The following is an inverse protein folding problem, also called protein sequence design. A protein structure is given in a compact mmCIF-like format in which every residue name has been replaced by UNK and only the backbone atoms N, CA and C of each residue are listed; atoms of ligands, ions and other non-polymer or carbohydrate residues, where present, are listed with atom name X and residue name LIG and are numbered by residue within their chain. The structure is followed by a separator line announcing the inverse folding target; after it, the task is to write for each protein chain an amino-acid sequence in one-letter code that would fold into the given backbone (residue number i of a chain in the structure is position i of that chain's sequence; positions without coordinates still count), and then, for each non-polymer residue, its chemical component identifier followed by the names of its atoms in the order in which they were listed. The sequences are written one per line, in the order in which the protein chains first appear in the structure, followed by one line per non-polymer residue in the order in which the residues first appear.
data_IF_431665550133
#
_entry.id   IF_431665550133
#
_cell.length_a   1.000
_cell.length_b   1.000
_cell.length_c   1.000
_cell.angle_alpha   90.00
_cell.angle_beta   90.00
_cell.angle_gamma   90.00
#
_symmetry.space_group_name_H-M   'P 1'
#
loop_
_entity.id
_entity.type
_entity.pdbx_description
1 polymer ?
#
# COMPACT_ATOMS: atom_id res chain seq x y z
N UNK A 1 -12.43 -6.18 -12.28
CA UNK A 1 -11.36 -6.87 -12.37
C UNK A 1 -10.15 -6.01 -11.55
N UNK A 2 -9.45 -5.03 -11.58
CA UNK A 2 -8.50 -3.46 -11.04
C UNK A 2 -8.73 -4.11 -9.56
N UNK A 3 -9.81 -3.82 -8.80
CA UNK A 3 -10.19 -3.48 -7.23
C UNK A 3 -10.00 -5.24 -6.78
N UNK A 4 -9.75 -6.21 -7.35
CA UNK A 4 -9.86 -7.42 -6.75
C UNK A 4 -8.10 -7.26 -6.68
N UNK A 5 -7.53 -7.03 -8.10
CA UNK A 5 -5.71 -7.22 -7.85
C UNK A 5 -4.80 -6.17 -6.97
N UNK A 6 -6.36 -5.08 -6.59
CA UNK A 6 -5.56 -3.71 -5.80
C UNK A 6 -5.27 -4.79 -4.59
N UNK A 7 -6.82 -5.23 -4.01
CA UNK A 7 -6.73 -6.10 -2.51
C UNK A 7 -5.62 -6.84 -2.36
N UNK A 8 -5.77 -7.63 -3.47
CA UNK A 8 -4.53 -9.12 -3.10
C UNK A 8 -3.30 -8.28 -3.42
N UNK A 9 -2.70 -7.43 -4.21
CA UNK A 9 -1.51 -7.23 -3.96
C UNK A 9 -0.89 -6.30 -2.62
N UNK A 10 -1.81 -5.40 -2.33
CA UNK A 10 -1.73 -4.84 -0.75
C UNK A 10 -1.68 -5.65 0.42
N UNK A 11 -2.61 -6.82 0.29
CA UNK A 11 -2.47 -7.40 1.48
C UNK A 11 -1.22 -8.41 1.14
N UNK A 12 -0.67 -8.85 -0.33
CA UNK A 12 1.06 -9.47 -0.03
C UNK A 12 1.70 -8.24 0.92
N UNK A 13 1.93 -7.22 0.12
CA UNK A 13 2.32 -6.07 0.40
C UNK A 13 2.44 -6.14 2.33
N UNK A 14 1.12 -6.16 3.12
CA UNK A 14 1.27 -6.28 4.20
C UNK A 14 1.55 -7.35 4.80
N UNK A 15 1.36 -8.80 4.32
CA UNK A 15 2.68 -9.96 4.54
C UNK A 15 3.40 -9.80 4.61
N UNK A 16 4.34 -9.40 3.51
CA UNK A 16 5.70 -9.50 3.50
C UNK A 16 6.27 -7.78 4.23
N UNK A 17 5.55 -6.83 4.20
CA UNK A 17 5.56 -6.07 5.85
C UNK A 17 6.34 -7.00 7.19
N UNK A 18 4.96 -7.82 7.33
CA UNK A 18 5.22 -8.53 9.00
C UNK A 18 6.75 -9.71 8.81
N UNK A 19 6.65 -10.06 7.72
CA UNK A 19 7.39 -11.07 6.98
C UNK A 19 9.43 -10.78 7.50
N UNK A 20 9.20 -9.43 7.22
CA UNK A 20 10.15 -8.44 7.85
C UNK A 20 10.18 -8.36 8.63
N UNK A 21 9.13 -7.28 9.30
CA UNK A 21 9.42 -6.29 10.64
C UNK A 21 9.11 -7.31 12.01
N UNK A 22 8.21 -8.60 11.81
CA UNK A 22 8.15 -9.28 12.85
C UNK A 22 9.54 -10.01 13.89
N UNK A 23 10.29 -10.61 12.74
CA UNK A 23 11.85 -10.79 12.73
C UNK A 23 12.43 -10.24 13.26
N UNK A 24 12.71 -8.66 12.62
CA UNK A 24 13.32 -7.52 13.09
C UNK A 24 13.24 -7.00 14.69
N UNK A 25 11.71 -7.15 14.88
CA UNK A 25 11.36 -6.94 16.22
C UNK A 25 12.03 -7.70 17.37
N UNK A 26 11.90 -8.73 17.12
CA UNK A 26 12.28 -10.12 17.90
C UNK A 26 13.53 -10.50 17.77
N UNK A 27 14.30 -10.32 16.64
CA UNK A 27 15.64 -10.66 16.96
C UNK A 27 16.63 -10.08 15.42
N UNK A 28 16.58 -8.65 16.05
CA UNK A 28 17.14 -7.96 14.94
C UNK A 28 18.46 -7.99 14.43
N UNK A 29 19.48 -8.52 14.96
CA UNK A 29 20.85 -8.69 14.77
C UNK A 29 20.70 -9.97 13.98
N UNK A 30 19.89 -10.87 13.70
CA UNK A 30 19.84 -11.79 12.72
C UNK A 30 19.20 -11.24 11.26
N UNK A 31 18.19 -10.70 11.46
CA UNK A 31 17.52 -10.20 10.54
C UNK A 31 19.12 -9.25 9.79
N UNK A 32 19.64 -8.36 10.62
CA UNK A 32 20.82 -7.23 10.00
C UNK A 32 21.56 -8.53 9.58
N UNK A 33 22.24 -9.65 9.61
CA UNK A 33 22.81 -10.58 9.72
C UNK A 33 22.47 -11.10 8.04
N UNK A 34 21.40 -11.36 7.99
CA UNK A 34 20.89 -12.18 6.86
C UNK A 34 20.59 -11.48 5.79
N UNK A 35 20.09 -9.77 5.99
CA UNK A 35 20.21 -9.42 4.64
C UNK A 35 21.67 -8.36 4.58
N UNK A 36 22.14 -8.46 5.09
CA UNK A 36 24.22 -8.24 5.30
C UNK A 36 23.86 -6.55 4.96
N UNK A 37 23.01 -5.96 5.78
CA UNK A 37 23.32 -4.32 6.14
C UNK A 37 24.18 -4.13 7.60
N UNK A 38 24.97 -2.97 7.20
CA UNK A 38 25.48 -2.36 8.38
C UNK A 38 25.34 -2.84 9.65
N UNK A 39 25.57 -3.04 11.12
CA UNK A 39 25.06 -3.55 12.16
C UNK A 39 25.19 -1.89 12.82
N UNK A 40 23.74 -2.10 13.05
CA UNK A 40 22.98 -0.94 14.02
C UNK A 40 23.05 -1.14 15.53
N UNK A 41 23.92 0.04 15.88
CA UNK A 41 23.83 0.19 17.22
C UNK A 41 23.89 1.71 17.84
N UNK A 42 22.11 1.73 18.73
CA UNK A 42 21.75 0.35 18.81
C UNK A 42 20.83 -0.51 18.66
N UNK A 43 20.70 -1.51 18.67
CA UNK A 43 19.70 -2.53 18.12
C UNK A 43 18.36 -1.97 18.30
N UNK A 44 17.90 -1.06 19.32
CA UNK A 44 16.76 -0.31 19.91
C UNK A 44 16.37 0.69 18.24
N UNK A 45 16.55 0.87 17.69
CA UNK A 45 16.43 1.54 16.36
C UNK A 45 15.60 0.61 15.06
N UNK A 46 16.22 -0.06 14.57
CA UNK A 46 15.65 -1.11 13.82
C UNK A 46 14.36 -1.91 14.40
N UNK A 47 14.76 -2.24 15.99
CA UNK A 47 13.30 -3.08 16.34
C UNK A 47 12.33 -1.84 16.80
N UNK A 48 12.42 -0.65 16.81
CA UNK A 48 11.35 0.07 16.56
C UNK A 48 11.32 0.71 15.73
N UNK A 49 11.74 0.71 14.46
CA UNK A 49 11.31 1.31 13.20
C UNK A 49 10.37 -0.03 12.39
N UNK A 50 10.82 -1.88 12.89
CA UNK A 50 10.10 -2.48 12.80
C UNK A 50 8.79 -2.60 13.46
N UNK A 51 8.54 -2.11 14.50
CA UNK A 51 6.82 -1.81 15.19
C UNK A 51 6.00 -1.13 14.87
N UNK A 52 6.67 -0.16 14.07
CA UNK A 52 5.97 1.34 13.03
C UNK A 52 5.81 0.43 12.06
N UNK A 53 6.39 -0.60 10.89
CA UNK A 53 6.14 -0.98 10.15
C UNK A 53 4.91 -1.96 10.47
N UNK A 54 5.02 -2.78 11.59
CA UNK A 54 4.15 -3.74 11.50
C UNK A 54 2.70 -2.60 12.12
N UNK A 55 2.59 -1.64 12.81
CA UNK A 55 1.32 -0.77 13.35
C UNK A 55 0.56 -0.24 11.83
N UNK A 56 1.87 0.55 10.95
CA UNK A 56 1.66 0.69 9.44
C UNK A 56 0.94 -0.49 8.72
N UNK A 57 1.39 -1.37 8.97
CA UNK A 57 0.33 -2.71 8.35
C UNK A 57 -0.90 -2.83 8.33
N UNK A 58 -0.81 -3.07 10.08
CA UNK A 58 -2.71 -3.16 10.61
C UNK A 58 -3.43 -1.83 10.24
N UNK A 59 -2.79 -0.28 10.33
CA UNK A 59 -3.47 0.46 9.58
C UNK A 59 -3.76 0.28 8.29
N UNK A 60 -3.27 -0.24 7.50
CA UNK A 60 -3.65 -0.70 6.22
C UNK A 60 -4.48 -1.77 5.64
N UNK A 61 -4.62 -2.59 6.79
CA UNK A 61 -6.12 -3.53 6.28
C UNK A 61 -7.42 -3.24 6.33
N UNK A 62 -7.96 -2.19 6.82
CA UNK A 62 -9.27 -1.37 6.10
C UNK A 62 -9.27 -0.75 4.41
N UNK A 63 -8.05 -0.39 3.98
CA UNK A 63 -8.17 0.20 2.70
C UNK A 63 -8.18 -1.46 1.93
N UNK A 64 -6.86 -2.09 2.12
CA UNK A 64 -7.06 -3.68 1.65
C UNK A 64 -8.12 -4.18 1.79
N UNK A 65 -9.25 -4.52 2.71
CA UNK A 65 -10.39 -5.23 2.38
C UNK A 65 -11.39 -4.16 1.61
N UNK A 66 -11.53 -3.29 2.06
CA UNK A 66 -12.44 -2.66 1.35
C UNK A 66 -11.88 -1.12 0.87
N UNK A 67 -10.96 -1.06 -0.54
CA UNK A 67 -10.90 0.10 -0.60
C UNK A 67 -11.49 1.37 -1.65
N UNK A 68 -13.05 0.74 -1.03
CA UNK A 68 -14.23 1.80 -1.51
C UNK A 68 -14.56 2.44 -0.62
N UNK A 69 -14.92 1.72 1.03
CA UNK A 69 -15.42 2.49 2.10
C UNK A 69 -14.37 3.24 2.92
N UNK A 70 -12.99 2.65 2.76
CA UNK A 70 -11.76 3.33 2.95
C UNK A 70 -10.64 3.55 2.12
N UNK A 71 -11.41 4.63 1.56
CA UNK A 71 -10.61 5.22 0.38
C UNK A 71 -9.38 6.35 1.12
N UNK A 72 -9.44 6.90 1.83
CA UNK A 72 -8.23 7.71 2.20
C UNK A 72 -7.20 6.23 3.25
N UNK A 73 -7.45 5.49 3.45
CA UNK A 73 -6.56 4.86 3.88
C UNK A 73 -5.98 3.66 3.06
N UNK A 74 -6.66 3.06 2.41
CA UNK A 74 -6.25 2.36 0.50
C UNK A 74 -5.02 3.85 0.25
N UNK A 75 -5.49 5.12 0.02
CA UNK A 75 -4.45 6.19 -0.52
C UNK A 75 -3.51 6.07 0.43
N UNK A 76 -3.34 6.35 1.60
CA UNK A 76 -2.46 6.42 2.58
C UNK A 76 -1.32 5.34 2.23
N UNK A 77 -2.00 4.05 2.18
CA UNK A 77 -1.33 3.04 2.01
C UNK A 77 -0.79 2.89 1.17
N UNK A 78 -0.42 3.05 -0.20
CA UNK A 78 0.23 3.43 -1.50
C UNK A 78 0.88 4.81 -0.91
N UNK A 79 0.72 5.70 -0.52
CA UNK A 79 2.22 6.99 -0.51
C UNK A 79 2.38 6.84 0.27
N UNK A 80 2.21 6.02 1.10
CA UNK A 80 3.36 5.27 2.47
C UNK A 80 4.25 4.35 1.74
N UNK A 81 4.15 3.77 0.82
CA UNK A 81 5.42 3.16 0.03
C UNK A 81 5.79 4.25 -0.36
N UNK A 82 5.67 4.58 -1.18
CA UNK A 82 6.33 5.69 -1.79
C UNK A 82 7.58 6.67 -0.75
N UNK A 83 6.94 6.84 0.40
CA UNK A 83 7.59 7.47 0.88
C UNK A 83 8.84 6.37 2.05
N UNK A 84 8.50 5.50 1.86
CA UNK A 84 9.70 4.31 1.63
C UNK A 84 10.82 4.44 1.10
N UNK A 85 10.01 4.22 -0.16
CA UNK A 85 10.96 4.32 -1.48
C UNK A 85 11.52 5.87 -1.42
N UNK A 86 11.40 6.75 -1.33
CA UNK A 86 11.80 7.92 -0.95
C UNK A 86 13.19 7.87 0.18
N UNK A 87 12.78 7.46 0.93
CA UNK A 87 13.55 7.53 2.50
C UNK A 87 14.73 6.63 2.12
N UNK A 88 14.79 5.54 1.62
CA UNK A 88 15.65 4.71 1.51
C UNK A 88 16.31 4.52 0.26
N UNK A 89 16.04 5.05 -0.95
CA UNK A 89 16.71 5.28 -2.19
C UNK A 89 17.20 6.85 -1.97
N UNK A 90 16.18 8.05 -1.67
CA UNK A 90 16.49 8.71 -2.02
C UNK A 90 17.72 9.78 -0.88
N UNK A 91 17.59 9.68 0.51
CA UNK A 91 18.25 9.70 1.50
C UNK A 91 19.45 8.81 2.34
N UNK A 92 19.28 7.16 1.90
CA UNK A 92 20.23 6.66 2.86
C UNK A 92 21.34 6.41 1.61
N UNK A 93 22.34 5.35 2.21
CA UNK A 93 23.17 4.95 1.74
C UNK A 93 23.02 3.81 0.72
N UNK A 94 23.76 3.06 -0.62
CA UNK A 94 23.25 2.43 -1.17
C UNK A 94 22.64 0.84 -0.50
N UNK A 95 23.08 0.82 0.30
CA UNK A 95 23.68 -0.66 1.46
C UNK A 95 21.87 -0.93 1.93
N UNK A 96 21.40 0.24 2.11
CA UNK A 96 19.67 0.08 2.44
C UNK A 96 18.86 -0.04 1.19
N UNK A 97 19.17 0.39 0.10
CA UNK A 97 18.07 0.76 -0.72
C UNK A 97 17.68 -0.51 -1.09
N UNK A 98 17.88 -1.55 -1.19
CA UNK A 98 16.80 -2.37 -1.40
C UNK A 98 15.79 -2.69 0.07
N UNK A 99 15.67 -1.90 0.35
CA UNK A 99 13.94 -1.67 1.41
C UNK A 99 13.20 -0.54 0.63
N UNK A 100 13.66 0.34 -0.12
CA UNK A 100 13.33 1.03 -0.97
C UNK A 100 13.04 0.40 -2.27
N UNK A 101 13.69 -0.78 -3.46
CA UNK A 101 12.98 -1.02 -4.10
C UNK A 101 11.91 -2.41 -4.04
N UNK A 102 12.01 -2.43 -2.52
CA UNK A 102 11.06 -3.58 -1.91
C UNK A 102 9.95 -2.75 -2.05
N UNK A 103 9.61 -1.89 -1.45
CA UNK A 103 8.45 -0.96 -1.19
C UNK A 103 8.39 -0.07 -2.75
N UNK A 104 9.02 -0.05 -3.71
CA UNK A 104 8.51 0.18 -5.09
C UNK A 104 8.17 -1.04 -5.77
N UNK A 105 8.10 -2.29 -5.39
CA UNK A 105 7.53 -3.23 -6.34
C UNK A 105 6.13 -3.81 -5.75
N UNK A 106 5.74 -2.69 -4.71
CA UNK A 106 4.26 -2.70 -4.31
C UNK A 106 3.49 -1.66 -4.93
N UNK A 107 4.35 -0.05 -4.64
CA UNK A 107 3.67 1.11 -5.39
C UNK A 107 3.18 1.10 -6.45
N UNK A 108 4.28 0.56 -7.16
CA UNK A 108 3.64 1.23 -8.63
C UNK A 108 2.49 0.21 -8.80
N UNK A 109 2.24 -1.06 -8.75
CA UNK A 109 1.31 -2.01 -9.28
C UNK A 109 0.31 -1.35 -8.37
N UNK A 110 -0.13 -1.25 -7.32
CA UNK A 110 -0.52 -0.53 -6.03
C UNK A 110 -1.58 0.46 -6.50
N UNK A 111 -0.78 2.02 -7.22
CA UNK A 111 -1.09 3.11 -7.26
C UNK A 111 -2.02 3.17 -9.18
N UNK A 112 -1.28 2.17 -9.68
CA UNK A 112 -1.89 1.58 -11.19
C UNK A 112 -3.22 0.99 -10.84
N UNK A 113 -3.35 0.19 -10.05
CA UNK A 113 -4.73 -0.44 -10.35
C UNK A 113 -5.69 0.34 -8.65
N UNK A 114 -4.99 1.10 -8.13
CA UNK A 114 -6.19 2.01 -7.13
C UNK A 114 -6.66 2.93 -8.10
N UNK A 115 -5.85 3.52 -8.76
CA UNK A 115 -5.94 4.14 -10.10
C UNK A 115 -7.27 4.05 -11.04
N UNK A 116 -6.91 3.08 -11.31
CA UNK A 116 -7.86 2.42 -12.38
C UNK A 116 -8.94 1.70 -11.64
N UNK A 117 -9.37 1.37 -10.79
CA UNK A 117 -10.29 0.68 -9.94
C UNK A 117 -11.37 1.96 -9.75
N UNK A 118 -10.72 3.46 -9.13
CA UNK A 118 -11.49 4.29 -8.84
C UNK A 118 -12.05 4.95 -10.11
N UNK A 119 -11.28 5.12 -11.24
CA UNK A 119 -12.18 5.54 -12.28
C UNK A 119 -12.99 4.55 -12.96
N UNK A 120 -12.48 3.15 -12.47
CA UNK A 120 -14.00 2.40 -13.36
C UNK A 120 -15.22 2.63 -12.52
N UNK A 121 -14.91 2.74 -11.05
CA UNK A 121 -16.25 3.18 -10.26
C UNK A 121 -17.24 4.17 -10.35
N UNK A 122 -16.31 5.56 -10.88
CA UNK A 122 -16.97 6.50 -11.16
C UNK A 122 -17.55 6.50 -12.61
N UNK A 123 -16.71 5.77 -13.72
CA UNK A 123 -16.97 5.65 -14.98
C UNK A 123 -18.85 4.74 -14.66
N UNK A 124 -19.17 4.09 -14.61
CA UNK A 124 -20.38 3.40 -13.58
C UNK A 124 -21.40 4.27 -13.04
N UNK A 125 -21.08 4.71 -12.07
CA UNK A 125 -22.07 5.87 -11.46
C UNK A 125 -22.53 7.24 -12.75
N UNK A 126 -21.65 7.42 -13.19
CA UNK A 126 -21.81 8.25 -14.17
C UNK A 126 -22.74 7.84 -15.39
N UNK A 127 -22.53 6.69 -15.89
CA UNK A 127 -23.26 5.76 -16.61
C UNK A 127 -24.87 5.66 -16.42
N UNK A 128 -25.07 5.25 -14.98
CA UNK A 128 -26.35 5.00 -14.66
C UNK A 128 -27.02 6.13 -13.97
N UNK A 129 -26.17 7.82 -14.07
CA UNK A 129 -27.14 8.85 -13.77
C UNK A 129 -27.83 9.25 -15.05
N UNK A 130 -26.71 8.82 -16.00
CA UNK A 130 -27.45 9.38 -17.80
C UNK A 130 -28.01 8.34 -18.09
N UNK A 131 -28.37 7.37 -17.56
CA UNK A 131 -29.29 6.58 -17.96
C UNK A 131 -30.70 6.50 -17.14
N UNK A 132 -30.48 7.36 -15.82
CA UNK A 132 -31.65 7.25 -15.42
C UNK A 132 -32.56 8.76 -15.47
N UNK A 133 -31.96 9.95 -16.39
CA UNK A 133 -31.92 11.17 -16.66
C UNK A 133 -32.67 11.19 -17.86
N UNK A 134 -32.19 10.17 -18.87
CA UNK A 134 -32.73 9.89 -19.97
C UNK A 134 -34.22 9.16 -19.98
N UNK A 135 -34.89 7.95 -18.80
CA UNK A 135 -35.76 7.48 -18.70
C UNK A 135 -36.21 8.52 -18.33
N UNK A 136 -36.20 9.31 -17.29
CA UNK A 136 -37.23 10.49 -16.93
C UNK A 136 -37.95 11.43 -17.98
N UNK A 137 -36.87 11.86 -19.29
CA UNK A 137 -36.96 12.40 -20.15
C UNK A 137 -37.96 11.66 -21.36
N UNK A 138 -37.61 10.01 -20.98
CA UNK A 138 -39.12 9.60 -21.85
C UNK A 138 -40.27 9.71 -21.20
N UNK A 139 -40.56 9.53 -20.15
CA UNK A 139 -41.90 9.72 -19.14
C UNK A 139 -42.54 11.12 -19.31
N UNK A 140 -41.73 12.39 -19.35
CA UNK A 140 -42.08 13.27 -19.29
C UNK A 140 -42.52 13.97 -21.00
N UNK A 141 -42.29 13.50 -21.50
CA UNK A 141 -42.84 13.83 -23.08
C UNK A 141 -43.88 12.64 -23.44
N UNK A 142 -44.95 11.98 -22.33
CA UNK A 142 -45.71 11.11 -22.66
C UNK A 142 -47.02 12.16 -21.89
#
# INVERSE_FOLDING_TARGET
MAGLWFKRVTWLGILANFGLAVPTLLAPEFMIRLIGIPTATPVMWPQFAALLLILLSIFYMPGASDYVRYRATAWTAVFSRLAGVIFFVGFQSREYHMFGYFDLVFFVPEVVLLTVATRSIANVAITEATRGTEKIEQYAKV
#
